data_IF_563840906677
#
_entry.id   IF_563840906677
#
_cell.length_a   1.000
_cell.length_b   1.000
_cell.length_c   1.000
_cell.angle_alpha   90.00
_cell.angle_beta   90.00
_cell.angle_gamma   90.00
#
_symmetry.space_group_name_H-M   'P 1'
#
loop_
_entity.id
_entity.type
_entity.pdbx_description
1 polymer ?
#
# COMPACT_ATOMS: atom_id res chain seq x y z
N UNK A 1 35.10 -11.99 -14.41
CA UNK A 1 33.74 -10.68 -14.81
C UNK A 1 32.77 -11.22 -14.25
N UNK A 2 32.02 -12.57 -14.76
CA UNK A 2 30.87 -13.24 -14.36
C UNK A 2 30.35 -13.16 -12.98
N UNK A 3 31.21 -13.24 -12.00
CA UNK A 3 30.64 -13.52 -10.34
C UNK A 3 30.06 -12.11 -9.97
N UNK A 4 30.66 -10.88 -10.72
CA UNK A 4 30.31 -9.50 -10.30
C UNK A 4 28.57 -8.98 -11.08
N UNK A 5 28.25 -9.97 -12.16
CA UNK A 5 27.20 -10.02 -12.62
C UNK A 5 25.90 -10.60 -11.57
N UNK A 6 26.45 -11.83 -11.13
CA UNK A 6 25.45 -12.60 -10.65
C UNK A 6 25.07 -12.49 -8.94
N UNK A 7 26.44 -11.87 -7.97
CA UNK A 7 25.97 -10.53 -7.16
C UNK A 7 25.40 -10.12 -7.15
N UNK A 8 25.33 -8.38 -8.09
CA UNK A 8 23.68 -7.72 -8.81
C UNK A 8 22.58 -8.03 -8.74
N UNK A 9 23.10 -9.22 -9.80
CA UNK A 9 21.47 -9.61 -9.99
C UNK A 9 20.63 -10.03 -8.74
N UNK A 10 21.61 -10.98 -7.67
CA UNK A 10 20.78 -11.56 -6.42
C UNK A 10 20.49 -9.95 -5.75
N UNK A 11 21.61 -9.73 -5.67
CA UNK A 11 21.00 -7.97 -4.82
C UNK A 11 19.77 -7.11 -5.12
N UNK A 12 19.20 -7.03 -6.64
CA UNK A 12 18.15 -6.65 -7.32
C UNK A 12 17.41 -6.86 -7.07
N UNK A 13 17.19 -8.93 -7.50
CA UNK A 13 16.31 -9.42 -7.08
C UNK A 13 15.36 -9.45 -5.37
N UNK A 14 16.75 -9.51 -4.50
CA UNK A 14 16.37 -9.06 -2.99
C UNK A 14 15.84 -8.21 -2.41
N UNK A 15 15.86 -6.95 -3.37
CA UNK A 15 15.32 -5.66 -3.21
C UNK A 15 14.43 -5.65 -3.44
N UNK A 16 13.72 -6.26 -4.83
CA UNK A 16 12.19 -6.01 -5.71
C UNK A 16 11.42 -7.05 -4.52
N UNK A 17 11.99 -8.28 -4.06
CA UNK A 17 11.28 -8.94 -2.97
C UNK A 17 10.62 -8.05 -1.86
N UNK A 18 11.99 -7.47 -1.62
CA UNK A 18 12.24 -6.55 0.30
C UNK A 18 10.95 -5.57 -0.24
N UNK A 19 10.36 -4.62 -1.26
CA UNK A 19 10.06 -3.50 -1.59
C UNK A 19 8.59 -3.73 -1.65
N UNK A 20 8.09 -5.49 -2.66
CA UNK A 20 7.01 -5.92 -2.20
C UNK A 20 6.78 -6.02 -1.32
N UNK A 21 7.03 -7.21 -0.45
CA UNK A 21 7.03 -6.78 1.18
C UNK A 21 6.50 -6.13 1.93
N UNK A 22 7.26 -4.95 1.48
CA UNK A 22 7.44 -3.40 2.71
C UNK A 22 6.19 -2.83 2.19
N UNK A 23 5.61 -2.64 1.22
CA UNK A 23 4.20 -1.95 0.10
C UNK A 23 3.10 -2.59 0.94
N UNK A 24 3.10 -3.97 1.22
CA UNK A 24 1.80 -4.73 2.25
C UNK A 24 2.19 -3.87 3.22
N UNK A 25 2.82 -4.09 4.19
CA UNK A 25 2.75 -3.84 5.61
C UNK A 25 2.21 -2.65 5.91
N UNK A 26 2.88 -0.94 5.13
CA UNK A 26 2.35 0.19 5.24
C UNK A 26 0.66 0.33 5.15
N UNK A 27 0.38 -0.48 4.08
CA UNK A 27 -1.30 -0.68 4.01
C UNK A 27 -2.07 -1.02 5.39
N UNK A 28 -1.85 -1.97 6.06
CA UNK A 28 -1.98 -3.17 7.03
C UNK A 28 -1.49 -1.14 8.09
N UNK A 29 -0.43 -1.32 8.26
CA UNK A 29 -0.53 0.05 9.45
C UNK A 29 -1.46 0.80 9.41
N UNK A 30 -2.22 1.42 8.85
CA UNK A 30 -2.95 2.22 8.19
C UNK A 30 -4.02 1.93 8.32
N UNK A 31 -4.31 0.54 7.62
CA UNK A 31 -6.09 0.27 8.08
C UNK A 31 -6.13 -0.51 9.97
N UNK A 32 -4.87 -0.95 10.49
CA UNK A 32 -4.89 -0.95 11.73
C UNK A 32 -5.03 0.56 12.43
N UNK A 33 -4.56 1.44 12.37
CA UNK A 33 -4.61 2.66 13.18
C UNK A 33 -5.84 2.91 12.87
N UNK A 34 -6.81 3.27 11.24
CA UNK A 34 -8.04 3.48 11.15
C UNK A 34 -8.80 3.26 12.31
N UNK A 35 -8.55 1.61 12.28
CA UNK A 35 -9.42 0.49 12.62
C UNK A 35 -9.79 1.00 14.62
N UNK A 36 -8.34 0.92 14.67
CA UNK A 36 -8.34 1.88 16.31
C UNK A 36 -9.17 2.48 16.81
N UNK A 37 -8.48 3.58 15.79
CA UNK A 37 -8.89 5.27 15.97
C UNK A 37 -10.64 5.19 16.28
N UNK A 38 -11.26 4.47 14.96
CA UNK A 38 -12.42 4.80 14.86
C UNK A 38 -13.15 4.00 15.50
N UNK A 39 -12.82 2.74 16.29
CA UNK A 39 -13.43 1.93 16.97
C UNK A 39 -13.33 2.69 18.05
N UNK A 40 -12.15 3.34 18.68
CA UNK A 40 -12.50 4.26 20.27
C UNK A 40 -13.35 5.21 20.24
N UNK A 41 -13.20 6.04 18.67
CA UNK A 41 -14.53 6.95 18.99
C UNK A 41 -15.90 6.58 18.91
N UNK A 42 -16.32 5.53 18.83
CA UNK A 42 -17.84 4.73 18.11
C UNK A 42 -17.79 4.27 19.63
N UNK A 43 -16.77 3.40 20.40
CA UNK A 43 -16.61 3.46 22.08
C UNK A 43 -17.10 4.44 22.88
N UNK A 44 -16.36 5.36 22.68
CA UNK A 44 -16.47 6.86 23.41
C UNK A 44 -17.88 7.48 22.97
N UNK A 45 -18.24 7.30 21.78
CA UNK A 45 -19.73 8.02 21.70
C UNK A 45 -20.69 6.63 22.21
N UNK A 46 -20.46 5.44 22.22
CA UNK A 46 -21.33 4.64 22.78
C UNK A 46 -21.73 4.49 24.44
N UNK A 47 -20.74 5.32 24.85
CA UNK A 47 -20.34 5.08 26.89
C UNK A 47 -20.95 7.23 26.93
N UNK A 48 -20.69 7.71 26.06
CA UNK A 48 -21.31 9.24 25.83
C UNK A 48 -22.66 9.41 25.54
N UNK A 49 -22.98 9.07 24.90
CA UNK A 49 -24.05 9.63 24.21
C UNK A 49 -24.92 8.35 23.17
N UNK A 50 -25.34 7.57 23.82
CA UNK A 50 -25.84 6.33 22.73
C UNK A 50 -26.72 6.96 22.29
N UNK A 51 -28.23 7.63 22.88
CA UNK A 51 -29.11 8.20 22.07
C UNK A 51 -28.83 9.36 21.10
N UNK A 52 -28.16 10.51 21.38
CA UNK A 52 -27.22 11.16 20.82
C UNK A 52 -27.03 11.36 18.94
N UNK A 53 -26.67 12.43 18.48
CA UNK A 53 -26.54 11.94 17.23
C UNK A 53 -24.87 11.18 16.68
N UNK A 54 -24.65 10.45 16.05
CA UNK A 54 -23.65 9.57 16.10
C UNK A 54 -22.63 10.42 15.01
N UNK A 55 -22.24 11.15 15.80
CA UNK A 55 -20.77 12.32 15.87
C UNK A 55 -19.53 11.29 14.94
N UNK A 56 -19.37 10.33 15.24
CA UNK A 56 -18.60 9.91 14.90
C UNK A 56 -18.55 9.55 13.17
N UNK A 57 -19.17 9.50 12.66
CA UNK A 57 -19.32 9.33 11.14
C UNK A 57 -18.57 10.23 10.61
N UNK A 58 -18.58 11.40 10.87
CA UNK A 58 -18.09 12.39 10.37
C UNK A 58 -16.05 12.01 9.73
N UNK A 59 -15.25 11.80 11.10
CA UNK A 59 -14.18 10.88 10.59
C UNK A 59 -13.66 9.68 10.08
N UNK A 60 -14.92 8.66 10.07
CA UNK A 60 -15.31 7.72 9.47
C UNK A 60 -15.33 8.03 8.10
N UNK A 61 -16.29 8.48 7.58
CA UNK A 61 -15.93 8.73 6.42
C UNK A 61 -15.03 9.92 5.63
N UNK A 62 -14.53 11.02 6.43
CA UNK A 62 -13.77 11.74 5.74
C UNK A 62 -12.47 10.92 5.91
N UNK A 63 -12.01 10.32 6.55
CA UNK A 63 -10.50 9.27 6.69
C UNK A 63 -10.91 7.63 5.60
N UNK A 64 -12.10 7.52 5.84
CA UNK A 64 -12.72 6.10 5.02
C UNK A 64 -12.30 6.82 3.29
N UNK A 65 -12.82 7.79 3.00
CA UNK A 65 -12.13 8.15 1.70
C UNK A 65 -10.87 7.99 1.05
N UNK A 66 -10.11 8.57 2.03
CA UNK A 66 -8.82 8.84 1.78
C UNK A 66 -7.95 7.49 2.07
N UNK A 67 -8.56 6.46 3.41
CA UNK A 67 -8.12 5.00 2.60
C UNK A 67 -8.64 4.29 1.27
N UNK A 68 -9.82 4.38 0.88
CA UNK A 68 -10.10 4.01 0.02
C UNK A 68 -9.16 4.55 -1.54
N UNK A 69 -9.19 6.05 -1.65
CA UNK A 69 -8.30 6.77 -2.40
C UNK A 69 -6.79 6.04 -2.57
N UNK A 70 -6.13 5.47 -1.66
CA UNK A 70 -4.82 5.64 -0.87
C UNK A 70 -5.33 3.69 -1.74
N UNK A 71 -6.21 3.34 -0.96
CA UNK A 71 -6.05 1.55 -1.51
C UNK A 71 -6.19 1.06 -3.07
N UNK A 72 -7.10 1.87 -3.87
CA UNK A 72 -7.25 1.95 -5.10
C UNK A 72 -6.04 2.98 -5.23
N UNK A 73 -5.36 3.50 -5.50
CA UNK A 73 -3.66 3.59 -5.34
C UNK A 73 -2.71 2.43 -5.28
N UNK A 74 -3.02 1.59 -4.42
CA UNK A 74 -2.19 0.37 -4.30
C UNK A 74 -2.44 -0.83 -4.55
N UNK A 75 -3.87 -0.97 -5.18
CA UNK A 75 -4.97 -2.04 -5.61
C UNK A 75 -5.24 -1.97 -6.98
N UNK A 76 -5.10 -0.22 -7.41
CA UNK A 76 -5.34 -0.19 -9.04
C UNK A 76 -4.10 0.04 -9.93
N UNK A 77 -3.25 0.61 -9.13
CA UNK A 77 -1.69 1.01 -9.75
C UNK A 77 -0.88 0.38 -9.54
N UNK A 78 -1.05 -0.89 -8.92
CA UNK A 78 -0.43 -2.37 -9.26
C UNK A 78 -0.30 -2.39 -10.53
N UNK A 79 0.73 -2.59 -10.83
CA UNK A 79 1.97 -3.33 -12.28
C UNK A 79 1.74 -1.91 -13.30
N UNK A 80 2.33 -0.90 -13.15
CA UNK A 80 3.30 -0.49 -14.51
C UNK A 80 4.08 -2.05 -14.47
N UNK A 81 3.75 -3.17 -15.15
CA UNK A 81 4.37 -4.69 -14.96
C UNK A 81 5.45 -4.02 -15.08
N UNK A 82 6.67 -4.49 -14.58
CA UNK A 82 7.86 -4.04 -13.71
C UNK A 82 8.95 -5.81 -15.04
N UNK A 83 7.77 -6.29 -15.20
CA UNK A 83 7.97 -7.11 -16.93
C UNK A 83 7.49 -6.21 -18.01
N UNK A 84 6.71 -5.48 -18.29
CA UNK A 84 6.73 -4.84 -19.29
C UNK A 84 7.38 -3.66 -19.63
N UNK A 85 8.15 -3.18 -18.54
CA UNK A 85 9.33 -2.20 -18.42
C UNK A 85 10.20 -3.04 -19.14
N UNK A 86 10.44 -3.79 -18.39
CA UNK A 86 11.99 -4.89 -18.84
C UNK A 86 12.00 -5.68 -20.14
N UNK A 87 10.68 -6.22 -20.60
CA UNK A 87 10.42 -6.69 -22.14
C UNK A 87 10.68 -5.39 -23.26
N UNK A 88 10.18 -4.19 -22.95
CA UNK A 88 10.99 -2.94 -23.72
C UNK A 88 12.10 -2.95 -23.37
N UNK A 89 12.99 -2.40 -22.25
CA UNK A 89 14.20 -2.14 -22.26
C UNK A 89 14.86 -3.29 -23.34
N UNK A 90 14.91 -5.00 -22.78
CA UNK A 90 15.16 -5.73 -23.80
C UNK A 90 15.05 -5.46 -25.02
N UNK A 91 14.34 -5.03 -25.46
CA UNK A 91 13.31 -4.73 -26.46
C UNK A 91 14.44 -3.86 -27.48
N UNK A 92 14.64 -2.66 -26.88
CA UNK A 92 15.83 -1.56 -27.13
C UNK A 92 17.00 -2.11 -27.27
N UNK A 93 18.14 -2.74 -26.25
CA UNK A 93 18.92 -3.43 -26.39
C UNK A 93 19.35 -4.78 -27.18
N UNK A 94 18.64 -5.33 -28.03
CA UNK A 94 18.80 -5.68 -29.71
C UNK A 94 18.14 -4.98 -30.11
N UNK A 95 18.08 -3.86 -30.55
CA UNK A 95 17.73 -2.76 -32.11
C UNK A 95 18.91 -1.92 -31.94
N UNK A 96 20.26 -1.79 -30.73
CA UNK A 96 20.99 -0.49 -30.81
C UNK A 96 22.37 -1.91 -30.75
#
# INVERSE_FOLDING_TARGET
MAINDDTAREQMLRDKAVRQLKKRRDFYGHLLVYTLVNGFLVVIWAITDVHGFFWPVFPIVAWGIAVILNAWDVFWRRDIDEEQIRREMDRMAKHG
#
